data_IF_112553201734
#
_entry.id   IF_112553201734
#
_cell.length_a   1.000
_cell.length_b   1.000
_cell.length_c   1.000
_cell.angle_alpha   90.00
_cell.angle_beta   90.00
_cell.angle_gamma   90.00
#
_symmetry.space_group_name_H-M   'P 1'
#
loop_
_entity.id
_entity.type
_entity.pdbx_description
1 polymer ?
#
# COMPACT_ATOMS: atom_id res chain seq x y z
N UNK A 1 21.90 17.30 0.63
CA UNK A 1 21.61 17.54 2.26
C UNK A 1 20.28 18.62 2.10
N UNK A 2 19.68 19.29 1.42
CA UNK A 2 18.86 20.13 1.86
C UNK A 2 17.88 19.62 1.62
N UNK A 3 16.74 18.46 1.27
CA UNK A 3 15.90 18.03 0.53
C UNK A 3 15.28 16.65 1.49
N UNK A 4 16.32 16.20 2.80
CA UNK A 4 16.14 15.40 3.91
C UNK A 4 14.24 15.63 4.51
N UNK A 5 14.57 17.28 4.74
CA UNK A 5 13.17 17.84 5.51
C UNK A 5 12.18 17.65 4.71
N UNK A 6 12.26 18.29 4.03
CA UNK A 6 10.87 18.45 2.70
C UNK A 6 10.35 16.58 2.05
N UNK A 7 11.73 15.63 1.88
CA UNK A 7 10.86 14.29 1.64
C UNK A 7 10.85 13.88 3.21
N UNK A 8 10.59 14.03 4.29
CA UNK A 8 10.46 13.95 5.80
C UNK A 8 8.62 13.89 5.94
N UNK A 9 8.66 15.86 5.58
CA UNK A 9 7.69 16.23 5.47
C UNK A 9 6.32 15.17 4.59
N UNK A 10 6.72 15.39 3.25
CA UNK A 10 5.92 14.85 2.31
C UNK A 10 6.01 13.29 2.81
N UNK A 11 6.46 12.07 3.10
CA UNK A 11 6.23 11.12 3.69
C UNK A 11 5.37 11.04 4.81
N UNK A 12 5.39 12.43 5.93
CA UNK A 12 4.53 12.25 6.98
C UNK A 12 3.09 12.59 6.46
N UNK A 13 2.97 13.82 5.59
CA UNK A 13 1.79 13.97 5.22
C UNK A 13 1.14 12.72 4.40
N UNK A 14 1.95 12.07 3.29
CA UNK A 14 1.59 10.78 2.87
C UNK A 14 0.56 10.04 4.09
N UNK A 15 1.83 9.10 4.81
CA UNK A 15 1.08 8.54 5.71
C UNK A 15 0.17 9.20 6.78
N UNK A 16 0.08 10.49 6.56
CA UNK A 16 -1.58 10.77 7.46
C UNK A 16 -2.54 10.83 6.46
N UNK A 17 -1.96 10.91 5.20
CA UNK A 17 -3.62 10.79 4.32
C UNK A 17 -4.12 9.23 4.02
N UNK A 18 -2.69 7.95 4.60
CA UNK A 18 -3.16 7.16 4.41
C UNK A 18 -3.44 6.13 5.36
N UNK A 19 -3.36 7.05 6.92
CA UNK A 19 -4.17 6.75 8.05
C UNK A 19 -5.41 6.93 8.09
N UNK A 20 -5.52 8.57 7.80
CA UNK A 20 -7.17 9.11 7.70
C UNK A 20 -7.93 8.05 6.64
N UNK A 21 -7.62 7.90 5.17
CA UNK A 21 -8.13 6.68 4.61
C UNK A 21 -8.88 5.68 5.23
N UNK A 22 -7.93 4.95 6.37
CA UNK A 22 -8.85 3.64 7.17
C UNK A 22 -10.43 4.60 7.70
N UNK A 23 -10.39 5.12 8.22
CA UNK A 23 -11.70 5.79 8.99
C UNK A 23 -12.70 6.00 8.03
N UNK A 24 -12.37 6.53 6.56
CA UNK A 24 -13.16 7.19 5.66
C UNK A 24 -13.91 5.63 5.16
N UNK A 25 -12.69 4.78 4.83
CA UNK A 25 -12.96 3.55 4.46
C UNK A 25 -14.45 2.93 5.23
N UNK A 26 -14.23 2.47 6.25
CA UNK A 26 -14.74 1.46 7.09
C UNK A 26 -16.14 2.07 7.26
N UNK A 27 -16.28 3.67 7.27
CA UNK A 27 -17.33 4.52 7.26
C UNK A 27 -18.47 3.84 5.90
N UNK A 28 -17.45 4.13 4.57
CA UNK A 28 -18.16 3.79 3.47
C UNK A 28 -18.34 2.37 2.59
N UNK A 29 -17.61 1.89 4.03
CA UNK A 29 -17.87 0.01 3.74
C UNK A 29 -18.81 -0.56 3.81
N UNK A 30 -19.15 0.50 5.00
CA UNK A 30 -20.63 0.27 5.60
C UNK A 30 -21.72 0.33 4.85
N UNK A 31 -22.07 1.45 3.45
CA UNK A 31 -23.04 1.08 2.97
C UNK A 31 -22.33 1.23 1.00
N UNK A 32 -21.30 0.97 0.40
CA UNK A 32 -20.62 0.02 -0.63
C UNK A 32 -20.11 -1.12 -0.28
N UNK A 33 -20.57 -2.28 -0.59
CA UNK A 33 -19.37 -3.37 -1.05
C UNK A 33 -18.30 -3.22 -1.12
N UNK A 34 -17.36 -3.69 -0.82
CA UNK A 34 -15.78 -3.21 -0.79
C UNK A 34 -15.49 -3.52 -1.94
N UNK A 35 -16.06 -4.38 -2.80
CA UNK A 35 -15.53 -4.40 -4.08
C UNK A 35 -15.95 -3.35 -5.39
N UNK A 36 -17.06 -3.39 -4.89
CA UNK A 36 -17.84 -2.11 -6.14
C UNK A 36 -16.68 -0.70 -5.62
N UNK A 37 -16.77 -0.24 -4.00
CA UNK A 37 -15.79 0.72 -3.89
C UNK A 37 -14.19 0.50 -4.40
N UNK A 38 -13.80 -0.61 -4.55
CA UNK A 38 -12.53 -0.83 -5.76
C UNK A 38 -12.87 -0.74 -6.94
N UNK A 39 -14.43 -1.13 -7.32
CA UNK A 39 -14.39 -0.47 -8.69
C UNK A 39 -14.42 0.85 -9.01
N UNK A 40 -15.02 1.59 -8.25
CA UNK A 40 -15.15 3.40 -8.34
C UNK A 40 -13.63 3.76 -8.62
N UNK A 41 -13.01 3.54 -7.40
CA UNK A 41 -11.24 3.73 -7.06
C UNK A 41 -10.48 3.97 -8.62
N UNK A 42 -10.45 2.21 -8.72
CA UNK A 42 -10.41 2.30 -10.73
C UNK A 42 -10.85 2.73 -11.84
N UNK A 43 -11.69 3.05 -11.89
CA UNK A 43 -12.68 4.18 -12.81
C UNK A 43 -12.04 5.30 -12.42
N UNK A 44 -12.15 5.87 -11.88
CA UNK A 44 -11.62 7.53 -10.68
C UNK A 44 -10.05 7.35 -11.23
N UNK A 45 -9.00 6.48 -11.24
CA UNK A 45 -7.78 6.52 -11.50
C UNK A 45 -7.38 6.23 -13.25
N UNK A 46 -8.15 5.50 -13.80
CA UNK A 46 -8.02 5.36 -14.91
C UNK A 46 -8.16 6.99 -15.70
N UNK A 47 -9.36 7.31 -14.88
CA UNK A 47 -9.96 8.81 -15.53
C UNK A 47 -8.56 9.88 -15.52
N UNK A 48 -8.08 9.62 -13.73
CA UNK A 48 -7.54 10.36 -13.89
C UNK A 48 -5.73 10.15 -14.46
N UNK A 49 -5.77 9.02 -14.88
CA UNK A 49 -4.40 8.78 -15.69
C UNK A 49 -5.00 9.15 -16.82
N UNK A 50 -5.31 8.91 -17.47
CA UNK A 50 -6.01 9.53 -18.97
C UNK A 50 -5.51 10.92 -19.07
N UNK A 51 -6.07 12.00 -17.88
CA UNK A 51 -5.88 12.98 -18.00
C UNK A 51 -4.31 13.67 -17.88
N UNK A 52 -3.81 13.31 -17.15
CA UNK A 52 -2.72 13.44 -16.92
C UNK A 52 -1.39 13.02 -18.14
N UNK A 53 -1.91 11.85 -18.63
CA UNK A 53 -1.41 11.29 -19.53
C UNK A 53 -1.16 11.98 -20.82
N UNK A 54 -2.41 13.06 -21.59
CA UNK A 54 -3.17 13.62 -22.35
C UNK A 54 -2.26 15.00 -22.17
N UNK A 55 -1.85 15.52 -20.69
CA UNK A 55 -1.49 16.73 -20.58
C UNK A 55 0.33 16.83 -20.27
N UNK A 56 0.53 15.41 -20.17
CA UNK A 56 1.40 15.36 -20.33
C UNK A 56 2.71 14.58 -21.94
N UNK A 57 1.41 14.29 -22.78
CA UNK A 57 2.27 13.39 -23.74
C UNK A 57 2.78 12.58 -23.92
N UNK A 58 2.67 11.52 -22.96
CA UNK A 58 3.08 10.31 -22.51
C UNK A 58 3.04 9.49 -23.68
N UNK A 59 3.80 8.28 -24.13
CA UNK A 59 4.13 7.66 -25.21
C UNK A 59 3.59 6.12 -24.51
N UNK A 60 2.42 5.50 -24.57
CA UNK A 60 1.47 4.71 -24.28
C UNK A 60 2.18 3.75 -24.78
N UNK A 61 3.55 3.26 -24.98
CA UNK A 61 4.37 2.30 -25.94
C UNK A 61 4.51 1.58 -24.87
N UNK A 62 3.96 0.29 -24.67
CA UNK A 62 4.82 -0.91 -23.77
C UNK A 62 5.22 -1.87 -24.32
N UNK A 63 6.19 -2.39 -23.89
CA UNK A 63 7.27 -3.30 -24.28
C UNK A 63 6.04 -4.80 -24.24
N UNK A 64 5.71 -5.18 -25.18
CA UNK A 64 5.11 -6.91 -24.93
C UNK A 64 5.73 -7.81 -23.69
N UNK A 65 7.02 -7.24 -23.15
CA UNK A 65 7.72 -8.14 -22.13
C UNK A 65 7.42 -8.06 -20.92
N UNK A 66 7.37 -6.55 -20.96
CA UNK A 66 6.54 -6.29 -19.39
C UNK A 66 4.93 -6.12 -19.57
N UNK A 67 4.55 -6.18 -20.02
CA UNK A 67 2.95 -6.50 -20.34
C UNK A 67 2.50 -7.54 -19.65
N UNK A 68 2.92 -8.54 -19.21
CA UNK A 68 3.14 -9.83 -18.27
C UNK A 68 3.06 -9.26 -16.81
N UNK A 69 4.07 -8.68 -16.68
CA UNK A 69 4.56 -8.08 -15.55
C UNK A 69 3.86 -6.96 -14.67
N UNK A 70 3.34 -6.00 -15.65
CA UNK A 70 2.21 -5.28 -15.82
C UNK A 70 1.14 -5.61 -15.10
N UNK A 71 0.49 -6.40 -15.95
CA UNK A 71 -0.44 -7.52 -15.31
C UNK A 71 -0.35 -7.87 -14.18
N UNK A 72 0.59 -8.67 -13.87
CA UNK A 72 1.13 -9.10 -12.31
C UNK A 72 0.59 -8.61 -11.45
N UNK A 73 1.65 -7.17 -11.30
CA UNK A 73 1.28 -5.62 -10.92
C UNK A 73 0.25 -5.20 -10.51
N UNK A 74 -0.65 -5.08 -11.68
CA UNK A 74 -1.71 -4.76 -11.82
C UNK A 74 -3.01 -6.01 -10.74
N UNK A 75 -2.98 -7.42 -11.19
CA UNK A 75 -4.17 -8.20 -10.20
C UNK A 75 -3.50 -8.21 -9.22
N UNK A 76 -2.33 -8.38 -8.61
CA UNK A 76 -1.74 -8.96 -7.29
C UNK A 76 -1.83 -7.89 -6.43
N UNK A 77 -0.78 -6.80 -7.14
CA UNK A 77 0.22 -5.80 -6.20
C UNK A 77 -1.48 -4.44 -5.88
N UNK A 78 -2.18 -4.45 -6.99
CA UNK A 78 -3.51 -4.10 -6.97
C UNK A 78 -4.79 -4.13 -6.45
N UNK A 79 -5.18 -4.86 -7.14
CA UNK A 79 -6.46 -5.83 -7.47
C UNK A 79 -7.11 -6.61 -6.24
N UNK A 80 -6.53 -7.35 -5.60
CA UNK A 80 -6.08 -8.52 -4.86
C UNK A 80 -5.86 -7.92 -3.65
N UNK A 81 -4.27 -7.14 -3.64
CA UNK A 81 -4.14 -6.69 -1.81
C UNK A 81 -5.30 -5.78 -1.84
N UNK A 82 -5.48 -4.48 -2.69
CA UNK A 82 -6.51 -3.35 -2.48
C UNK A 82 -8.30 -4.16 -2.02
N UNK A 83 -8.62 -4.83 -2.56
CA UNK A 83 -9.74 -5.42 -2.40
C UNK A 83 -9.80 -6.56 -0.84
N UNK A 84 -8.75 -7.29 -0.84
CA UNK A 84 -8.33 -7.58 0.72
C UNK A 84 -8.36 -6.66 1.93
N UNK A 85 -7.32 -5.44 1.56
CA UNK A 85 -7.44 -5.00 2.97
C UNK A 85 -8.84 -4.08 2.95
N UNK A 86 -9.45 -3.58 2.40
CA UNK A 86 -10.70 -3.13 1.89
C UNK A 86 -11.91 -3.89 2.84
N UNK A 87 -11.50 -5.34 2.47
CA UNK A 87 -13.11 -6.42 2.83
C UNK A 87 -12.12 -6.54 4.23
N UNK A 88 -10.94 -6.28 4.53
CA UNK A 88 -10.21 -6.62 5.80
C UNK A 88 -10.78 -5.35 6.72
N UNK A 89 -10.86 -4.42 6.79
CA UNK A 89 -11.38 -2.75 7.31
C UNK A 89 -12.65 -3.31 7.66
N UNK A 90 -13.35 -3.60 6.41
CA UNK A 90 -15.16 -3.71 6.96
C UNK A 90 -15.02 -4.53 7.91
N UNK A 91 -14.68 -6.14 7.87
CA UNK A 91 -14.66 -7.33 9.06
C UNK A 91 -13.77 -6.54 10.15
N UNK A 92 -12.68 -5.86 10.23
CA UNK A 92 -11.99 -5.32 11.28
C UNK A 92 -12.54 -3.71 11.63
N UNK A 93 -11.42 -3.01 12.78
CA UNK A 93 -11.76 -1.68 12.84
C UNK A 93 -10.55 -1.02 11.81
N UNK A 94 -10.52 0.53 11.77
CA UNK A 94 -10.13 1.31 10.87
C UNK A 94 -8.71 1.14 11.40
N UNK A 95 -8.59 1.31 12.80
CA UNK A 95 -7.24 1.40 13.55
C UNK A 95 -6.37 -0.35 13.23
N UNK A 96 -6.76 -1.23 13.66
CA UNK A 96 -6.12 -2.56 12.99
C UNK A 96 -6.02 -2.46 11.11
N UNK A 97 -6.30 -1.92 10.38
CA UNK A 97 -6.11 -1.48 9.28
C UNK A 97 -5.05 -1.20 9.17
N UNK A 98 -4.75 0.05 9.54
CA UNK A 98 -3.37 1.16 9.78
C UNK A 98 -2.11 0.66 10.19
N UNK A 99 -2.67 -0.35 11.12
CA UNK A 99 -1.81 -0.86 12.12
C UNK A 99 -1.18 -2.04 11.35
N UNK A 100 -1.72 -2.80 10.91
CA UNK A 100 -1.14 -4.16 9.59
C UNK A 100 -0.83 -3.61 8.69
N UNK A 101 -1.31 -2.58 8.06
CA UNK A 101 -0.37 -1.71 6.74
C UNK A 101 1.12 -0.57 7.28
N UNK A 102 1.14 -0.66 8.53
CA UNK A 102 2.62 0.31 9.07
C UNK A 102 3.57 -1.45 8.96
N UNK A 103 3.34 -2.39 9.39
CA UNK A 103 4.00 -3.28 8.82
C UNK A 103 4.14 -4.00 7.91
N UNK A 104 3.51 -3.52 6.72
CA UNK A 104 4.60 -3.44 5.26
C UNK A 104 5.74 -3.47 5.34
N UNK A 105 6.35 -2.78 5.62
CA UNK A 105 8.23 -2.92 5.31
C UNK A 105 8.42 -3.56 6.30
N UNK A 106 8.34 -4.57 7.32
CA UNK A 106 8.54 -5.51 7.81
C UNK A 106 8.44 -6.72 7.09
N UNK A 107 7.50 -6.80 6.41
CA UNK A 107 6.98 -8.32 5.10
C UNK A 107 7.83 -7.83 3.99
N UNK A 108 7.98 -6.52 3.27
CA UNK A 108 8.78 -6.12 2.70
C UNK A 108 10.23 -7.15 2.53
N UNK A 109 11.11 -6.34 3.75
CA UNK A 109 12.56 -7.15 3.78
C UNK A 109 12.25 -8.67 3.99
N UNK A 110 10.90 -9.43 4.35
CA UNK A 110 10.90 -10.71 4.06
C UNK A 110 10.96 -11.28 2.61
N UNK A 111 9.78 -10.27 1.83
CA UNK A 111 9.87 -10.93 0.72
C UNK A 111 11.21 -10.27 -0.21
N UNK A 112 11.88 -9.47 -0.05
CA UNK A 112 13.25 -9.17 -0.84
C UNK A 112 14.59 -10.31 -0.55
N UNK A 113 14.57 -10.75 0.33
CA UNK A 113 15.20 -12.26 0.58
C UNK A 113 14.34 -13.06 0.11
N UNK A 114 13.03 -13.34 0.05
CA UNK A 114 12.89 -14.78 -0.65
C UNK A 114 12.54 -14.77 -2.40
N UNK A 115 12.10 -13.29 -2.60
CA UNK A 115 11.56 -13.23 -4.12
C UNK A 115 12.95 -12.55 -5.15
N UNK A 116 13.97 -11.84 -3.82
CA UNK A 116 15.04 -11.29 -4.61
C UNK A 116 16.05 -11.41 -4.52
N UNK A 117 15.91 -12.77 -3.43
CA UNK A 117 17.52 -12.70 -3.38
C UNK A 117 18.47 -12.20 -2.68
N UNK A 118 18.09 -11.07 -2.38
CA UNK A 118 19.44 -10.16 -1.53
C UNK A 118 19.46 -10.27 -0.30
N UNK A 119 20.87 -10.59 -0.07
CA UNK A 119 21.79 -10.88 1.21
C UNK A 119 21.28 -10.04 2.19
N UNK A 120 20.36 -10.15 3.06
CA UNK A 120 19.80 -9.58 4.53
C UNK A 120 21.30 -9.40 5.11
N UNK A 121 21.73 -8.15 5.20
CA UNK A 121 23.04 -7.61 6.20
C UNK A 121 22.69 -7.49 7.64
N UNK A 122 22.93 -7.94 8.81
CA UNK A 122 22.83 -8.43 10.05
C UNK A 122 22.00 -6.68 10.36
N UNK A 123 22.21 -5.61 10.05
CA UNK A 123 21.67 -4.37 10.32
C UNK A 123 19.76 -4.51 9.62
N UNK A 124 19.67 -5.05 8.39
CA UNK A 124 18.34 -5.36 8.03
C UNK A 124 17.75 -6.70 8.80
N UNK A 125 18.16 -7.76 9.26
CA UNK A 125 17.58 -8.67 9.99
C UNK A 125 17.37 -7.97 11.82
N UNK A 126 17.77 -6.83 11.89
CA UNK A 126 17.68 -6.53 13.69
C UNK A 126 16.65 -5.57 12.99
N UNK A 127 16.76 -5.17 11.83
CA UNK A 127 15.40 -3.92 11.78
C UNK A 127 14.15 -5.01 11.40
N UNK A 128 14.05 -6.31 10.72
CA UNK A 128 13.13 -6.68 11.16
C UNK A 128 12.60 -7.17 12.51
N UNK A 129 13.55 -8.04 12.97
CA UNK A 129 13.16 -8.52 14.52
C UNK A 129 12.39 -6.82 15.43
N UNK A 130 13.30 -6.08 15.29
CA UNK A 130 12.64 -4.71 15.69
C UNK A 130 11.30 -4.41 15.79
N UNK A 131 11.03 -4.35 13.72
CA UNK A 131 9.53 -4.16 13.17
C UNK A 131 8.54 -5.20 13.61
N UNK A 132 8.77 -6.75 14.22
CA UNK A 132 7.78 -7.35 14.22
C UNK A 132 8.15 -7.17 15.67
N UNK A 133 8.58 -7.15 16.96
CA UNK A 133 8.11 -6.89 17.84
C UNK A 133 7.34 -5.07 18.38
N UNK A 134 7.56 -4.31 17.59
CA UNK A 134 6.61 -3.40 17.71
C UNK A 134 5.02 -3.66 17.12
N UNK A 135 4.94 -4.44 15.95
CA UNK A 135 3.97 -4.80 15.39
C UNK A 135 3.01 -5.82 16.60
N UNK A 136 3.95 -6.79 17.33
CA UNK A 136 3.44 -7.23 18.24
C UNK A 136 2.86 -6.43 19.93
N UNK A 137 3.62 -5.48 20.06
CA UNK A 137 3.33 -4.72 20.88
C UNK A 137 2.50 -4.07 20.87
N UNK A 138 1.77 -3.67 19.16
CA UNK A 138 0.95 -2.53 18.93
C UNK A 138 -0.16 -3.12 19.10
N UNK A 139 -0.30 -4.55 18.12
CA UNK A 139 -1.66 -5.35 18.81
C UNK A 139 -2.22 -5.90 19.97
N UNK A 140 -1.12 -6.13 20.51
CA UNK A 140 -1.64 -6.28 22.22
C UNK A 140 -2.29 -5.21 23.05
N UNK A 141 -2.28 -3.94 22.14
CA UNK A 141 -2.71 -2.57 22.79
C UNK A 141 -3.79 -2.48 22.64
N UNK A 142 -4.13 -3.42 21.51
CA UNK A 142 -5.70 -2.88 20.67
C UNK A 142 -6.17 -4.00 20.76
N UNK A 143 -6.12 -5.12 21.11
CA UNK A 143 -7.07 -5.96 21.83
C UNK A 143 -7.63 -5.41 23.12
#
# INVERSE_FOLDING_TARGET
MKNTLVGSICLALAASIWGGMYVVVKIVVSVIPPLELVWIRYAVAIVALIIIGLFTRQNWRIHKRDFLIIIAIGIIGNTISIVTQEMGTMLSTAQMGAIITSSTPAFMVIFARLLLKERVTFKKGLSICLATMGFFSLLERVM
#
